data_IF_038522387590
#
_entry.id   IF_038522387590
#
_cell.length_a   1.000
_cell.length_b   1.000
_cell.length_c   1.000
_cell.angle_alpha   90.00
_cell.angle_beta   90.00
_cell.angle_gamma   90.00
#
_symmetry.space_group_name_H-M   'P 1'
#
loop_
_entity.id
_entity.type
_entity.pdbx_description
1 polymer ?
#
# COMPACT_ATOMS: atom_id res chain seq x y z
N UNK A 1 -45.16 9.92 15.59
CA UNK A 1 -43.85 10.17 14.41
C UNK A 1 -42.81 9.03 15.46
N UNK A 2 -43.04 7.65 14.74
CA UNK A 2 -42.21 6.70 15.10
C UNK A 2 -40.77 6.85 14.18
N UNK A 3 -39.78 7.27 15.59
CA UNK A 3 -38.53 7.57 15.31
C UNK A 3 -37.72 6.32 14.45
N UNK A 4 -37.16 6.66 13.46
CA UNK A 4 -36.49 5.63 12.82
C UNK A 4 -36.12 4.33 13.12
N UNK A 5 -35.77 3.53 13.09
CA UNK A 5 -35.05 2.30 13.97
C UNK A 5 -33.28 2.37 14.64
N UNK A 6 -32.85 3.38 13.26
CA UNK A 6 -31.11 3.86 13.54
C UNK A 6 -30.84 5.43 13.47
N UNK A 7 -31.82 5.78 13.64
CA UNK A 7 -31.85 7.56 13.62
C UNK A 7 -30.59 7.67 14.80
N UNK A 8 -29.87 8.11 14.14
CA UNK A 8 -28.48 9.28 14.89
C UNK A 8 -27.75 7.67 15.15
N UNK A 9 -27.62 7.04 14.14
CA UNK A 9 -26.55 5.87 14.43
C UNK A 9 -25.28 6.01 13.40
N UNK A 10 -24.35 6.12 13.77
CA UNK A 10 -23.33 6.09 13.18
C UNK A 10 -22.00 4.60 12.97
N UNK A 11 -22.24 4.24 11.60
CA UNK A 11 -21.98 2.73 10.77
C UNK A 11 -20.93 2.95 10.31
N UNK A 12 -20.18 1.96 10.21
CA UNK A 12 -18.90 1.53 9.37
C UNK A 12 -19.31 0.67 8.91
N UNK A 13 -19.39 0.23 7.77
CA UNK A 13 -19.90 -1.04 6.78
C UNK A 13 -18.61 -1.40 6.24
N UNK A 14 -17.72 -2.34 6.44
CA UNK A 14 -16.75 -3.05 6.07
C UNK A 14 -17.16 -4.73 4.87
N UNK A 15 -16.37 -5.08 4.25
CA UNK A 15 -16.66 -6.05 2.97
C UNK A 15 -16.98 -5.37 1.52
N UNK A 16 -16.81 -6.13 0.72
CA UNK A 16 -17.22 -6.08 -0.80
C UNK A 16 -18.49 -6.99 -0.93
N UNK A 17 -19.29 -6.96 -1.93
CA UNK A 17 -19.98 -7.53 -2.39
C UNK A 17 -22.04 -7.70 -2.23
N UNK A 18 -22.79 -7.91 -2.94
CA UNK A 18 -23.94 -8.12 -3.06
C UNK A 18 -24.88 -7.78 -1.18
N UNK A 19 -24.51 -7.98 -0.40
CA UNK A 19 -25.29 -8.67 1.18
C UNK A 19 -24.51 -7.12 2.12
N UNK A 20 -23.19 -6.95 1.49
CA UNK A 20 -22.98 -5.31 2.37
C UNK A 20 -24.02 -3.93 1.28
N UNK A 21 -23.84 -4.41 0.26
CA UNK A 21 -24.99 -3.20 -0.64
C UNK A 21 -26.12 -3.62 0.09
N UNK A 22 -26.66 -4.40 0.46
CA UNK A 22 -28.13 -4.67 1.24
C UNK A 22 -28.62 -4.13 2.33
N UNK A 23 -27.14 -4.53 3.18
CA UNK A 23 -26.75 -3.74 4.71
C UNK A 23 -26.83 -2.13 4.42
N UNK A 24 -26.18 -1.36 3.82
CA UNK A 24 -25.95 0.06 3.65
C UNK A 24 -27.13 0.40 3.15
N UNK A 25 -28.36 -0.48 2.72
CA UNK A 25 -29.51 0.17 1.90
C UNK A 25 -30.28 0.25 3.11
N UNK A 26 -30.22 -1.29 3.85
CA UNK A 26 -31.52 -0.76 5.41
C UNK A 26 -30.86 -0.39 6.25
N UNK A 27 -29.67 0.03 6.76
CA UNK A 27 -29.13 0.69 7.50
C UNK A 27 -29.65 2.51 7.16
N UNK A 28 -29.67 2.57 5.94
CA UNK A 28 -29.71 3.89 5.11
C UNK A 28 -31.33 4.34 5.37
N UNK A 29 -32.01 3.49 5.10
CA UNK A 29 -33.40 3.41 5.05
C UNK A 29 -33.91 3.62 6.34
N UNK A 30 -33.34 3.05 7.56
CA UNK A 30 -33.34 3.21 8.98
C UNK A 30 -32.74 4.35 9.41
N UNK A 31 -32.10 5.65 8.65
CA UNK A 31 -31.86 6.77 9.38
C UNK A 31 -30.43 6.20 9.64
N UNK A 32 -29.63 5.82 9.86
CA UNK A 32 -28.37 5.82 9.88
C UNK A 32 -27.63 6.13 9.47
N UNK A 33 -26.35 6.71 9.69
CA UNK A 33 -25.27 7.52 9.18
C UNK A 33 -23.83 6.66 8.31
N UNK A 34 -23.51 6.31 7.48
CA UNK A 34 -22.76 5.28 7.35
C UNK A 34 -21.65 6.23 7.13
N UNK A 35 -20.60 5.59 7.93
CA UNK A 35 -18.80 6.44 7.70
C UNK A 35 -18.10 5.55 6.84
N UNK A 36 -17.13 6.20 6.46
CA UNK A 36 -15.97 5.40 5.73
C UNK A 36 -14.49 5.06 6.57
N UNK A 37 -14.57 6.19 7.53
CA UNK A 37 -13.33 5.56 8.61
C UNK A 37 -13.52 5.73 9.59
N UNK A 38 -12.48 4.80 10.40
CA UNK A 38 -12.60 4.61 11.48
C UNK A 38 -12.33 5.68 12.50
N UNK A 39 -11.90 6.60 11.95
CA UNK A 39 -11.27 7.83 12.96
C UNK A 39 -12.62 8.37 13.09
N UNK A 40 -13.95 8.79 12.90
CA UNK A 40 -15.44 9.10 12.89
C UNK A 40 -15.68 8.53 14.12
N UNK A 41 -16.50 9.00 15.07
CA UNK A 41 -17.53 8.27 16.27
C UNK A 41 -18.28 7.28 15.44
N UNK A 42 -17.71 6.27 15.51
CA UNK A 42 -18.23 4.68 15.00
C UNK A 42 -19.35 4.18 16.35
N UNK A 43 -20.62 4.25 16.04
CA UNK A 43 -21.10 3.48 16.97
C UNK A 43 -21.38 1.77 17.13
N UNK A 44 -21.20 1.65 15.78
CA UNK A 44 -20.97 -0.15 15.17
C UNK A 44 -20.78 -0.10 14.04
N UNK A 45 -20.08 -1.31 14.03
CA UNK A 45 -19.30 -1.93 12.59
C UNK A 45 -20.04 -3.47 12.23
N UNK A 46 -20.53 -2.87 11.02
CA UNK A 46 -21.18 -4.55 10.43
C UNK A 46 -20.09 -4.85 9.48
N UNK A 47 -19.73 -6.14 9.23
CA UNK A 47 -18.53 -6.38 8.59
C UNK A 47 -19.57 -7.94 7.67
N UNK A 48 -18.89 -7.77 6.44
CA UNK A 48 -19.10 -9.16 5.47
C UNK A 48 -18.53 -10.46 6.23
N UNK A 49 -18.46 -11.43 5.59
CA UNK A 49 -17.56 -12.56 5.98
C UNK A 49 -16.67 -12.57 5.31
N UNK A 50 -16.37 -12.01 3.73
CA UNK A 50 -15.34 -11.22 3.39
C UNK A 50 -14.13 -10.27 4.16
N UNK A 51 -14.15 -9.93 5.64
CA UNK A 51 -13.75 -9.12 5.88
C UNK A 51 -12.29 -10.18 7.04
N UNK A 52 -11.46 -10.38 6.99
CA UNK A 52 -10.73 -11.23 8.18
C UNK A 52 -10.63 -10.50 9.50
N UNK A 53 -11.10 -11.51 10.59
CA UNK A 53 -11.16 -10.91 11.80
C UNK A 53 -9.49 -10.15 12.35
N UNK A 54 -8.40 -10.12 12.00
CA UNK A 54 -7.58 -9.78 12.08
C UNK A 54 -7.63 -7.95 10.90
N UNK A 55 -8.25 -7.80 10.22
CA UNK A 55 -8.44 -6.47 10.00
C UNK A 55 -8.44 -5.34 11.01
N UNK A 56 -7.10 -4.27 10.70
CA UNK A 56 -7.18 -3.10 11.28
C UNK A 56 -8.58 -2.49 12.02
N UNK A 57 -8.99 -2.39 11.25
CA UNK A 57 -10.68 -1.65 11.20
C UNK A 57 -11.31 -2.87 12.41
N UNK A 58 -11.52 -3.76 12.76
CA UNK A 58 -12.19 -4.81 12.94
C UNK A 58 -11.35 -5.03 14.42
N UNK A 59 -9.86 -4.72 14.06
CA UNK A 59 -9.24 -4.53 15.54
C UNK A 59 -9.10 -3.73 16.24
N UNK A 60 -9.56 -2.90 15.73
CA UNK A 60 -9.82 -1.30 16.47
C UNK A 60 -10.82 -1.35 16.94
N UNK A 61 -12.20 -1.75 16.48
CA UNK A 61 -13.61 -1.25 16.98
C UNK A 61 -13.70 -2.44 18.79
N UNK A 62 -13.11 -3.81 18.44
CA UNK A 62 -13.03 -4.84 19.90
C UNK A 62 -12.27 -4.21 20.80
N UNK A 63 -11.17 -2.84 20.55
CA UNK A 63 -9.97 -2.60 21.16
C UNK A 63 -10.91 -1.32 22.08
N UNK A 64 -12.03 -0.84 21.06
CA UNK A 64 -12.71 0.56 21.47
C UNK A 64 -14.00 0.12 21.82
N UNK A 65 -14.49 -0.56 22.32
CA UNK A 65 -15.56 -1.85 23.02
C UNK A 65 -17.09 -1.59 22.38
N UNK A 66 -16.61 -1.00 20.84
CA UNK A 66 -17.54 -0.97 19.84
C UNK A 66 -18.53 -2.07 19.23
N UNK A 67 -19.45 -2.66 18.96
CA UNK A 67 -19.98 -3.67 18.83
C UNK A 67 -19.81 -4.21 17.20
N UNK A 68 -19.52 -4.95 16.80
CA UNK A 68 -19.17 -5.88 15.56
C UNK A 68 -20.20 -6.66 15.49
N UNK A 69 -20.45 -6.38 14.23
CA UNK A 69 -22.11 -7.72 13.73
C UNK A 69 -22.03 -7.91 11.98
N UNK A 70 -22.46 -9.06 11.99
CA UNK A 70 -22.20 -9.42 10.87
C UNK A 70 -23.28 -8.89 9.92
N UNK A 71 -23.15 -8.91 8.50
CA UNK A 71 -24.23 -8.27 7.56
C UNK A 71 -24.92 -9.34 7.51
N UNK A 72 -25.39 -9.71 7.89
CA UNK A 72 -26.35 -11.62 7.92
C UNK A 72 -26.63 -11.49 9.25
N UNK A 73 -26.24 -11.23 10.65
CA UNK A 73 -26.92 -10.28 11.83
C UNK A 73 -27.88 -9.49 11.75
N UNK A 74 -26.87 -8.27 10.76
CA UNK A 74 -27.88 -6.78 10.61
C UNK A 74 -29.45 -7.57 10.21
N UNK A 75 -29.52 -8.33 9.30
CA UNK A 75 -31.02 -8.76 9.06
C UNK A 75 -31.98 -9.35 9.64
N UNK A 76 -31.05 -9.82 11.00
CA UNK A 76 -31.72 -10.19 12.12
C UNK A 76 -32.00 -9.60 13.39
N UNK A 77 -31.10 -7.85 13.32
CA UNK A 77 -30.48 -7.43 14.30
C UNK A 77 -32.09 -7.05 15.44
N UNK A 78 -31.90 -7.03 16.54
CA UNK A 78 -32.84 -7.07 17.46
C UNK A 78 -33.28 -5.44 17.84
N UNK A 79 -34.06 -4.65 16.69
CA UNK A 79 -34.30 -3.35 17.18
C UNK A 79 -35.72 -2.57 16.75
N UNK A 80 -36.63 -3.45 16.85
CA UNK A 80 -37.91 -3.61 17.05
C UNK A 80 -37.73 -3.68 18.67
N UNK A 81 -37.02 -4.41 19.62
CA UNK A 81 -36.62 -4.23 21.24
C UNK A 81 -35.23 -4.76 21.16
N UNK A 82 -34.47 -4.22 22.38
CA UNK A 82 -33.46 -5.09 23.33
C UNK A 82 -32.29 -5.40 22.72
N UNK A 83 -31.40 -4.95 22.87
CA UNK A 83 -30.13 -5.46 22.66
C UNK A 83 -29.66 -6.21 23.66
N UNK A 84 -29.54 -7.39 23.67
CA UNK A 84 -28.78 -8.72 24.23
C UNK A 84 -28.66 -9.85 23.00
N UNK A 85 -27.74 -10.12 22.86
CA UNK A 85 -27.23 -11.57 22.90
C UNK A 85 -27.37 -12.12 21.85
N UNK A 86 -26.22 -11.95 20.99
CA UNK A 86 -25.30 -13.41 19.59
C UNK A 86 -24.62 -13.15 19.21
N UNK A 87 -23.41 -13.56 20.30
CA UNK A 87 -23.03 -14.99 20.31
C UNK A 87 -22.39 -15.56 18.83
N UNK A 88 -21.39 -15.28 18.57
CA UNK A 88 -20.86 -16.21 17.25
C UNK A 88 -21.05 -17.34 16.98
N UNK A 89 -21.20 -17.49 15.16
CA UNK A 89 -21.26 -18.39 14.61
C UNK A 89 -20.56 -18.42 13.81
N UNK A 90 -19.60 -19.28 13.30
CA UNK A 90 -18.71 -19.53 11.67
C UNK A 90 -19.43 -19.66 10.42
N UNK A 91 -18.79 -19.08 9.19
CA UNK A 91 -19.76 -19.36 8.52
C UNK A 91 -19.10 -20.52 7.30
N UNK A 92 -19.90 -21.59 6.76
CA UNK A 92 -19.64 -22.51 5.95
C UNK A 92 -19.49 -22.24 4.52
N UNK A 93 -18.47 -22.62 4.05
CA UNK A 93 -18.32 -22.27 2.42
C UNK A 93 -19.48 -22.79 1.79
N UNK A 94 -19.70 -21.51 0.72
CA UNK A 94 -20.51 -22.08 -0.52
C UNK A 94 -19.37 -21.94 -1.79
N UNK A 95 -19.69 -22.85 -2.91
CA UNK A 95 -18.93 -23.23 -4.20
C UNK A 95 -19.44 -21.78 -5.02
N UNK A 96 -18.49 -20.96 -5.79
CA UNK A 96 -18.59 -20.10 -6.96
C UNK A 96 -18.44 -21.12 -8.13
N UNK A 97 -19.32 -21.19 -9.28
CA UNK A 97 -19.42 -21.38 -10.27
C UNK A 97 -20.35 -20.33 -10.97
N UNK A 98 -19.27 -19.51 -11.92
CA UNK A 98 -19.49 -18.15 -12.85
C UNK A 98 -18.78 -18.22 -13.91
N UNK A 99 -19.15 -17.86 -14.99
CA UNK A 99 -17.97 -18.07 -16.07
C UNK A 99 -17.85 -16.28 -16.14
N UNK A 100 -15.81 -16.66 -15.87
CA UNK A 100 -15.56 -15.22 -16.12
C UNK A 100 -15.54 -14.52 -17.56
N UNK A 101 -16.08 -13.28 -17.58
CA UNK A 101 -15.67 -12.67 -18.35
C UNK A 101 -14.38 -12.04 -18.88
N UNK A 102 -13.72 -12.24 -19.30
CA UNK A 102 -12.49 -11.53 -19.96
C UNK A 102 -12.59 -10.48 -20.80
N UNK A 103 -12.40 -9.21 -20.06
CA UNK A 103 -12.36 -7.67 -20.38
C UNK A 103 -10.93 -7.79 -20.92
N UNK A 104 -11.47 -7.04 -22.04
CA UNK A 104 -9.72 -6.97 -22.84
C UNK A 104 -9.22 -5.70 -22.16
N UNK A 105 -7.44 -5.52 -22.54
CA UNK A 105 -7.02 -4.86 -21.70
C UNK A 105 -6.81 -3.29 -22.80
N UNK A 106 -6.71 -2.38 -21.82
CA UNK A 106 -6.96 -0.95 -22.52
C UNK A 106 -5.08 -0.45 -22.58
N UNK A 107 -4.56 -0.10 -23.55
CA UNK A 107 -3.32 0.30 -23.90
C UNK A 107 -3.00 1.57 -23.35
N UNK A 108 -2.02 1.08 -22.17
CA UNK A 108 -1.39 2.09 -21.33
C UNK A 108 -0.40 2.61 -21.71
N UNK A 109 -0.15 4.35 -22.39
CA UNK A 109 1.06 4.48 -22.79
C UNK A 109 1.75 4.43 -22.03
N UNK A 110 3.43 4.19 -21.96
CA UNK A 110 4.25 3.74 -21.14
C UNK A 110 5.40 4.98 -21.29
N UNK A 111 5.60 6.13 -20.83
CA UNK A 111 6.29 6.76 -20.73
C UNK A 111 7.91 6.46 -19.91
N UNK A 112 8.83 6.07 -20.75
CA UNK A 112 10.28 5.59 -19.74
C UNK A 112 9.99 6.05 -18.17
N UNK A 113 10.02 5.80 -16.97
CA UNK A 113 10.28 6.70 -15.89
C UNK A 113 11.41 6.14 -15.71
N UNK A 114 11.99 7.47 -14.96
CA UNK A 114 13.51 7.60 -14.38
C UNK A 114 13.70 6.33 -13.37
N UNK A 115 14.44 5.80 -13.87
CA UNK A 115 14.85 4.82 -12.23
C UNK A 115 14.99 5.11 -10.79
N UNK A 116 14.58 5.14 -9.56
CA UNK A 116 15.00 5.81 -8.67
C UNK A 116 16.20 5.34 -8.39
N UNK A 117 16.97 6.47 -7.92
CA UNK A 117 18.40 6.24 -7.09
C UNK A 117 18.16 6.21 -5.84
N UNK A 118 18.28 4.96 -5.43
CA UNK A 118 18.47 4.51 -4.21
C UNK A 118 18.49 5.49 -2.84
N UNK A 119 17.57 6.27 -1.96
CA UNK A 119 18.30 7.60 -1.48
C UNK A 119 18.83 6.85 0.04
N UNK A 120 20.11 6.50 0.26
CA UNK A 120 20.89 5.72 1.49
C UNK A 120 20.56 7.14 2.71
N UNK A 121 18.79 7.19 3.08
CA UNK A 121 19.22 7.41 4.72
C UNK A 121 20.09 7.13 5.57
N UNK A 122 20.18 8.22 6.77
CA UNK A 122 20.87 8.16 7.76
C UNK A 122 20.77 6.61 8.50
N UNK A 123 19.75 6.00 8.69
CA UNK A 123 19.35 5.08 9.28
C UNK A 123 19.72 3.34 8.77
N UNK A 124 20.06 3.97 7.31
CA UNK A 124 20.13 2.80 6.60
C UNK A 124 21.96 2.18 6.58
N UNK A 125 22.60 3.83 7.03
CA UNK A 125 23.93 3.20 7.64
C UNK A 125 24.54 3.09 8.84
N UNK A 126 23.74 3.69 10.05
CA UNK A 126 23.47 2.91 10.75
C UNK A 126 23.51 1.67 11.09
N UNK A 127 22.42 1.08 10.99
CA UNK A 127 22.13 -0.48 10.52
C UNK A 127 23.22 -0.91 10.05
N UNK A 128 23.62 -0.66 8.72
CA UNK A 128 25.08 -1.55 7.67
C UNK A 128 26.03 -1.64 9.12
N UNK A 129 26.29 -0.50 9.78
CA UNK A 129 27.55 -0.12 10.67
C UNK A 129 27.46 -1.59 11.77
N UNK A 130 26.15 -1.30 12.49
CA UNK A 130 25.92 -2.16 13.40
C UNK A 130 25.93 -3.68 13.46
N UNK A 131 25.46 -4.12 11.92
CA UNK A 131 25.70 -5.23 11.21
C UNK A 131 27.29 -5.46 11.31
N UNK A 132 28.33 -4.76 10.73
CA UNK A 132 29.54 -4.56 10.31
C UNK A 132 30.04 -4.75 11.85
N UNK A 133 29.77 -4.37 12.43
CA UNK A 133 30.80 -4.39 14.08
C UNK A 133 30.34 -5.52 14.71
N UNK A 134 29.48 -6.25 14.47
CA UNK A 134 29.16 -8.03 15.21
C UNK A 134 30.60 -8.89 15.26
N UNK A 135 31.03 -8.93 13.53
CA UNK A 135 32.13 -9.51 13.87
C UNK A 135 33.31 -8.76 14.14
N UNK A 136 33.41 -7.46 14.31
CA UNK A 136 34.71 -7.01 14.77
C UNK A 136 34.66 -6.99 15.97
N UNK A 137 33.56 -6.95 16.96
CA UNK A 137 33.53 -7.04 18.11
C UNK A 137 33.71 -8.57 18.60
N UNK A 138 33.64 -9.56 17.97
CA UNK A 138 33.90 -11.06 18.33
C UNK A 138 34.89 -11.21 17.61
N UNK A 139 36.12 -10.34 17.46
CA UNK A 139 37.37 -11.37 16.70
C UNK A 139 37.41 -11.59 15.40
N UNK A 140 36.39 -11.97 14.97
CA UNK A 140 36.22 -12.39 13.79
C UNK A 140 35.16 -13.95 14.01
N UNK A 141 35.08 -14.26 14.80
CA UNK A 141 34.19 -15.92 15.15
C UNK A 141 32.84 -15.56 14.60
N UNK A 142 32.24 -14.79 14.72
CA UNK A 142 30.75 -14.52 14.10
C UNK A 142 30.73 -14.60 12.55
N UNK A 143 31.74 -14.70 11.70
CA UNK A 143 32.06 -14.26 10.56
C UNK A 143 31.35 -15.42 9.96
N UNK A 144 31.38 -17.06 10.12
CA UNK A 144 30.93 -18.25 9.56
C UNK A 144 29.50 -18.45 9.88
N UNK A 145 29.12 -17.97 10.91
CA UNK A 145 27.36 -17.58 10.97
C UNK A 145 27.36 -16.69 10.40
N UNK A 146 27.39 -15.36 10.31
CA UNK A 146 26.55 -14.07 9.25
C UNK A 146 26.86 -14.69 8.02
N UNK A 147 27.63 -15.69 7.06
CA UNK A 147 27.56 -15.27 6.24
C UNK A 147 27.29 -16.92 5.52
N UNK A 148 26.73 -17.54 6.74
CA UNK A 148 26.27 -18.87 6.84
C UNK A 148 24.45 -18.16 6.61
N UNK A 149 24.16 -17.62 7.40
CA UNK A 149 22.61 -16.46 7.51
C UNK A 149 22.27 -16.23 6.22
N UNK A 150 23.45 -15.49 5.89
CA UNK A 150 22.90 -14.67 4.29
C UNK A 150 23.06 -15.80 3.41
N UNK A 151 24.10 -17.12 3.16
CA UNK A 151 23.39 -18.17 2.29
C UNK A 151 22.51 -18.78 2.23
N UNK A 152 21.69 -18.91 4.27
CA UNK A 152 20.27 -19.79 3.71
C UNK A 152 19.31 -18.58 3.27
N UNK A 153 19.65 -16.95 3.61
CA UNK A 153 18.76 -16.21 3.42
C UNK A 153 18.68 -15.96 1.80
N UNK A 154 19.65 -15.40 1.31
CA UNK A 154 19.93 -15.06 -0.27
C UNK A 154 19.90 -16.65 -0.98
N UNK A 155 19.54 -17.89 -0.46
CA UNK A 155 19.89 -19.38 -0.79
C UNK A 155 21.15 -19.37 -2.17
N UNK A 156 22.09 -18.66 -1.95
CA UNK A 156 23.43 -18.76 -2.53
C UNK A 156 24.61 -19.59 -2.19
N UNK A 157 24.59 -20.61 -3.14
CA UNK A 157 25.86 -21.64 -2.98
C UNK A 157 27.27 -20.79 -2.94
N UNK A 158 27.48 -19.67 -3.31
CA UNK A 158 28.46 -18.93 -3.23
C UNK A 158 29.08 -18.66 -1.82
N UNK A 159 27.50 -18.02 -1.34
CA UNK A 159 27.96 -17.43 0.29
C UNK A 159 27.92 -18.85 1.23
N UNK A 160 27.38 -19.70 0.65
CA UNK A 160 27.90 -21.33 1.57
C UNK A 160 28.96 -21.92 1.68
N UNK A 161 29.72 -21.48 0.32
CA UNK A 161 30.92 -21.94 0.38
C UNK A 161 32.04 -20.80 0.78
N UNK A 162 31.82 -19.79 0.80
CA UNK A 162 32.30 -18.76 1.58
C UNK A 162 32.02 -19.15 3.01
N UNK A 163 30.99 -19.07 3.73
CA UNK A 163 30.80 -19.12 5.20
C UNK A 163 31.47 -20.88 5.22
N UNK A 164 31.77 -21.99 4.81
CA UNK A 164 32.70 -23.42 4.90
C UNK A 164 34.28 -22.52 4.89
N UNK A 165 34.43 -21.91 3.89
CA UNK A 165 35.91 -21.64 4.25
C UNK A 165 36.14 -20.49 5.34
N UNK A 166 35.49 -19.39 5.51
CA UNK A 166 36.11 -18.66 7.11
C UNK A 166 35.85 -19.42 8.23
N UNK A 167 34.43 -20.91 8.16
CA UNK A 167 34.64 -21.58 9.02
C UNK A 167 35.76 -22.35 9.30
N UNK A 168 36.49 -22.93 8.20
CA UNK A 168 37.83 -23.44 8.00
C UNK A 168 38.96 -23.10 8.52
N UNK A 169 39.16 -21.91 7.63
CA UNK A 169 40.13 -21.14 8.06
C UNK A 169 40.26 -20.63 9.89
N UNK A 170 38.93 -20.51 10.31
CA UNK A 170 39.51 -20.34 11.98
C UNK A 170 39.66 -21.13 12.43
N UNK A 171 38.67 -22.48 12.20
CA UNK A 171 39.14 -23.58 12.82
C UNK A 171 40.85 -24.29 12.42
N UNK A 172 41.63 -23.99 11.52
CA UNK A 172 42.84 -24.42 11.46
C UNK A 172 43.85 -23.30 12.17
N UNK A 173 43.38 -21.95 12.17
CA UNK A 173 43.94 -21.17 12.85
C UNK A 173 44.12 -21.28 14.11
N UNK A 174 42.58 -21.83 14.59
CA UNK A 174 42.94 -21.78 16.17
C UNK A 174 43.62 -23.47 17.02
N UNK A 175 44.09 -24.34 15.78
CA UNK A 175 44.54 -25.58 16.20
C UNK A 175 45.82 -25.42 15.84
N UNK A 176 46.87 -24.39 14.80
CA UNK A 176 47.69 -24.00 14.55
C UNK A 176 48.05 -23.09 15.32
N UNK A 177 47.63 -22.37 16.21
CA UNK A 177 47.72 -21.70 17.73
C UNK A 177 47.82 -22.55 18.70
N UNK A 178 47.19 -23.36 18.83
CA UNK A 178 47.07 -24.34 20.17
C UNK A 178 48.81 -25.48 20.10
N UNK A 179 48.79 -25.52 18.75
CA UNK A 179 49.78 -26.88 18.82
C UNK A 179 51.37 -25.81 18.25
N UNK A 180 51.45 -24.72 17.96
CA UNK A 180 52.11 -23.90 18.17
C UNK A 180 52.50 -23.54 19.46
N UNK A 181 51.57 -23.20 20.52
CA UNK A 181 51.78 -23.23 22.04
C UNK A 181 52.22 -24.10 22.58
N UNK A 182 51.73 -25.23 22.36
CA UNK A 182 52.33 -26.94 22.86
C UNK A 182 53.44 -27.22 22.36
N UNK A 183 53.99 -27.10 21.38
CA UNK A 183 55.31 -27.63 20.75
C UNK A 183 56.31 -26.29 20.55
N UNK A 184 56.35 -25.44 21.32
CA UNK A 184 57.42 -24.24 21.04
C UNK A 184 57.74 -23.40 19.93
N UNK A 185 56.88 -24.23 18.73
CA UNK A 185 57.15 -23.84 17.02
C UNK A 185 56.09 -22.59 16.79
N UNK A 186 57.20 -21.26 16.83
CA UNK A 186 56.54 -20.26 16.54
C UNK A 186 56.20 -19.86 15.12
N UNK A 187 56.38 -20.48 14.35
CA UNK A 187 56.49 -19.92 12.65
C UNK A 187 54.36 -21.04 12.56
N UNK A 188 54.60 -21.83 13.48
CA UNK A 188 53.02 -22.03 13.45
C UNK A 188 52.38 -20.98 14.25
N UNK A 189 51.83 -20.32 15.51
CA UNK A 189 51.76 -19.28 15.90
C UNK A 189 51.50 -18.47 15.01
N UNK A 190 52.63 -17.52 14.61
CA UNK A 190 52.83 -16.69 13.42
C UNK A 190 51.86 -16.84 12.23
N UNK A 191 51.77 -17.94 11.95
CA UNK A 191 50.88 -17.98 10.52
C UNK A 191 49.44 -18.33 10.68
N UNK A 192 49.19 -18.79 12.03
CA UNK A 192 47.94 -18.75 12.86
C UNK A 192 47.40 -17.30 13.13
N UNK A 193 48.26 -17.04 13.91
CA UNK A 193 48.04 -15.27 14.29
C UNK A 193 47.66 -14.24 12.90
N UNK A 194 48.50 -14.76 11.91
CA UNK A 194 47.95 -13.82 10.77
C UNK A 194 46.82 -13.84 10.08
N UNK A 195 46.60 -15.31 9.75
CA UNK A 195 45.37 -16.06 8.87
C UNK A 195 44.31 -15.62 9.58
N UNK A 196 44.22 -15.50 10.96
CA UNK A 196 43.07 -15.22 11.99
C UNK A 196 42.96 -13.71 11.56
N UNK A 197 44.20 -12.82 11.39
CA UNK A 197 44.09 -11.19 11.38
C UNK A 197 43.10 -10.64 10.13
N UNK A 198 43.28 -11.65 9.21
CA UNK A 198 42.93 -11.17 7.63
C UNK A 198 41.73 -12.09 7.57
N UNK A 199 41.34 -13.16 8.19
CA UNK A 199 39.70 -13.13 8.40
C UNK A 199 39.08 -12.26 9.37
N UNK A 200 39.51 -12.10 10.13
CA UNK A 200 39.38 -11.01 11.09
C UNK A 200 38.55 -9.53 10.43
N UNK A 201 39.96 -9.34 9.97
CA UNK A 201 39.80 -7.30 9.43
C UNK A 201 38.69 -7.50 7.99
N UNK A 202 39.31 -8.39 7.05
CA UNK A 202 38.65 -8.75 5.60
C UNK A 202 37.46 -9.41 5.76
N UNK A 203 36.92 -10.33 6.62
CA UNK A 203 35.87 -10.79 7.18
C UNK A 203 34.85 -9.61 7.45
N UNK A 204 35.51 -8.49 8.04
CA UNK A 204 34.33 -7.19 8.81
C UNK A 204 33.93 -6.30 7.56
N UNK A 205 34.89 -5.97 6.35
CA UNK A 205 34.45 -5.34 5.10
C UNK A 205 33.64 -6.31 4.72
N UNK A 206 33.47 -7.50 4.52
CA UNK A 206 32.48 -8.20 3.54
C UNK A 206 31.51 -8.56 4.25
N UNK A 207 31.10 -8.92 5.53
CA UNK A 207 30.00 -8.21 6.24
C UNK A 207 29.26 -6.64 5.77
N UNK A 208 30.00 -5.86 5.89
CA UNK A 208 29.74 -4.72 5.31
C UNK A 208 28.89 -4.81 4.35
N UNK A 209 30.04 -5.28 2.71
CA UNK A 209 29.19 -5.27 1.83
C UNK A 209 28.26 -6.42 1.13
N UNK A 210 28.18 -7.20 2.44
CA UNK A 210 27.00 -8.30 2.53
C UNK A 210 25.76 -7.52 2.86
N UNK A 211 26.19 -6.26 3.77
CA UNK A 211 24.75 -5.73 3.96
C UNK A 211 23.20 -5.47 3.31
N UNK A 212 24.18 -4.75 2.18
CA UNK A 212 23.37 -4.25 1.04
C UNK A 212 22.18 -5.39 0.48
N UNK A 213 23.03 -7.06 0.17
CA UNK A 213 22.24 -7.83 -0.46
C UNK A 213 21.11 -8.58 0.31
N UNK A 214 21.50 -8.17 1.54
CA UNK A 214 20.71 -8.64 2.86
C UNK A 214 19.29 -7.95 3.11
N UNK A 215 19.99 -6.94 3.12
CA UNK A 215 18.63 -5.41 3.16
C UNK A 215 18.00 -5.58 2.25
N UNK A 216 18.35 -5.80 1.21
CA UNK A 216 17.24 -5.66 0.35
C UNK A 216 16.30 -6.79 -0.04
N UNK A 217 16.95 -7.71 0.27
CA UNK A 217 15.81 -8.99 1.04
C UNK A 217 15.60 -8.80 2.17
N UNK A 218 15.39 -8.34 2.97
CA UNK A 218 14.91 -8.19 4.46
C UNK A 218 13.69 -8.20 5.02
N UNK A 219 12.61 -7.74 3.61
CA UNK A 219 11.32 -7.90 4.06
C UNK A 219 10.63 -9.34 3.99
N UNK A 220 11.32 -10.17 4.46
CA UNK A 220 10.23 -11.54 3.90
C UNK A 220 9.81 -12.43 5.12
N UNK A 221 8.83 -11.48 5.73
CA UNK A 221 7.81 -12.35 7.23
C UNK A 221 6.98 -11.80 6.72
N UNK A 222 6.05 -11.87 6.01
CA UNK A 222 4.33 -12.12 6.30
C UNK A 222 3.80 -11.38 5.03
N UNK A 223 4.29 -10.16 4.50
CA UNK A 223 3.78 -9.67 3.64
C UNK A 223 3.28 -9.84 2.14
N UNK A 224 2.65 -9.60 1.44
CA UNK A 224 2.45 -10.31 -0.20
C UNK A 224 3.53 -9.37 -1.19
N UNK A 225 4.40 -10.36 -1.37
CA UNK A 225 5.71 -9.51 -2.21
C UNK A 225 4.45 -9.12 -3.19
N UNK A 226 5.22 -7.62 -3.29
CA UNK A 226 5.31 -6.44 -4.24
C UNK A 226 6.50 -6.50 -5.41
N UNK A 227 7.10 -7.30 -5.12
CA UNK A 227 8.88 -7.31 -5.52
C UNK A 227 9.30 -8.14 -6.66
N UNK A 228 8.56 -7.85 -7.98
CA UNK A 228 8.96 -7.69 -8.87
C UNK A 228 9.61 -5.77 -9.38
N UNK A 229 10.87 -5.92 -9.47
CA UNK A 229 11.46 -4.48 -9.70
C UNK A 229 10.02 -3.89 -10.87
N UNK A 230 9.42 -4.33 -11.66
CA UNK A 230 8.76 -3.92 -12.76
C UNK A 230 6.89 -3.35 -11.81
N UNK A 231 6.83 -3.71 -10.54
CA UNK A 231 5.37 -3.90 -9.98
C UNK A 231 6.24 -2.96 -9.07
N UNK A 232 6.53 -2.79 -8.64
CA UNK A 232 7.26 -1.41 -7.61
C UNK A 232 7.48 -0.19 -8.35
N UNK A 233 7.85 0.03 -9.85
CA UNK A 233 8.30 0.95 -10.48
C UNK A 233 6.78 1.29 -11.09
N UNK A 234 5.72 0.31 -11.48
CA UNK A 234 4.11 0.58 -11.84
C UNK A 234 3.87 1.15 -10.41
N UNK A 235 4.17 0.76 -9.16
CA UNK A 235 3.53 1.62 -7.91
C UNK A 235 4.24 3.16 -7.88
N UNK A 236 5.36 3.30 -7.76
CA UNK A 236 5.86 4.30 -8.10
C UNK A 236 5.22 5.20 -9.02
N UNK A 237 5.25 4.68 -10.04
CA UNK A 237 4.38 5.95 -10.56
C UNK A 237 2.87 5.93 -10.89
N UNK A 238 1.92 5.38 -9.87
CA UNK A 238 1.15 5.76 -9.82
C UNK A 238 1.02 6.80 -8.63
N UNK A 239 2.04 6.54 -7.72
CA UNK A 239 2.04 7.56 -6.45
C UNK A 239 2.18 8.66 -7.18
N UNK A 240 3.05 8.76 -8.22
CA UNK A 240 3.76 10.67 -8.92
C UNK A 240 2.85 10.87 -9.88
N UNK A 241 2.00 9.90 -10.27
CA UNK A 241 0.66 10.57 -10.66
C UNK A 241 -0.06 11.39 -9.70
N UNK A 242 -0.18 10.25 -8.76
CA UNK A 242 -1.57 11.09 -7.75
C UNK A 242 -1.00 12.37 -7.09
N UNK A 243 0.37 12.27 -6.72
CA UNK A 243 0.99 13.31 -6.30
C UNK A 243 0.94 14.61 -7.36
N UNK A 244 1.11 14.65 -8.52
CA UNK A 244 0.84 15.46 -9.70
C UNK A 244 -0.54 15.74 -9.73
N UNK A 245 -1.59 15.34 -9.50
CA UNK A 245 -3.00 15.26 -9.19
C UNK A 245 -3.14 16.73 -8.26
N UNK A 246 -2.42 15.95 -6.67
CA UNK A 246 -2.94 16.92 -5.75
C UNK A 246 -2.43 18.30 -6.04
N UNK A 247 -0.97 18.11 -6.75
CA UNK A 247 -0.52 19.38 -6.67
C UNK A 247 -1.48 20.55 -7.75
N UNK A 248 -1.61 19.65 -8.67
CA UNK A 248 -2.56 20.79 -9.58
C UNK A 248 -3.61 20.65 -9.13
N UNK A 249 -4.42 20.22 -8.43
CA UNK A 249 -5.51 20.69 -7.26
C UNK A 249 -5.23 22.07 -6.22
N UNK A 250 -4.14 22.23 -5.93
CA UNK A 250 -3.84 22.94 -5.04
C UNK A 250 -3.46 23.92 -5.67
N UNK A 251 -2.57 24.05 -6.50
CA UNK A 251 -2.55 24.93 -7.78
C UNK A 251 -3.57 25.70 -8.54
N UNK A 252 -4.81 24.77 -8.78
CA UNK A 252 -5.80 25.66 -9.12
C UNK A 252 -6.75 25.92 -8.19
N UNK A 253 -6.66 25.73 -6.62
CA UNK A 253 -7.91 26.27 -5.60
C UNK A 253 -6.79 27.52 -5.15
N UNK A 254 -5.51 27.57 -5.21
CA UNK A 254 -5.44 28.77 -4.89
C UNK A 254 -5.17 30.26 -5.68
N UNK A 255 -4.56 29.61 -6.75
CA UNK A 255 -4.67 30.91 -8.01
C UNK A 255 -5.60 29.96 -9.17
N UNK A 256 -6.63 30.05 -9.73
CA UNK A 256 -7.32 29.74 -11.10
C UNK A 256 -7.15 30.25 -11.77
N UNK A 257 -6.51 31.65 -11.90
CA UNK A 257 -5.99 32.16 -13.70
C UNK A 257 -4.93 31.35 -13.79
N UNK A 258 -3.83 31.32 -13.05
CA UNK A 258 -2.79 30.82 -13.18
C UNK A 258 -3.13 29.08 -13.94
N UNK A 259 -4.00 28.58 -13.03
CA UNK A 259 -4.17 27.28 -13.47
C UNK A 259 -5.14 27.26 -14.80
N UNK A 260 -5.82 27.84 -15.02
CA UNK A 260 -6.36 28.33 -16.47
C UNK A 260 -5.18 28.30 -17.88
N UNK A 261 -4.65 29.60 -17.27
CA UNK A 261 -3.58 30.08 -18.04
C UNK A 261 -2.51 28.78 -18.51
N UNK A 262 -2.18 27.68 -17.46
CA UNK A 262 -1.47 26.89 -17.70
C UNK A 262 -2.23 25.19 -18.17
N UNK A 263 -3.81 25.59 -18.69
CA UNK A 263 -4.45 24.87 -19.18
C UNK A 263 -4.56 23.20 -18.23
N UNK A 264 -4.38 23.36 -16.77
CA UNK A 264 -4.92 22.52 -16.39
C UNK A 264 -6.06 21.75 -16.54
N UNK A 265 -5.95 20.20 -16.13
CA UNK A 265 -7.53 19.94 -16.72
C UNK A 265 -7.98 20.02 -18.06
N UNK A 266 -7.20 20.41 -18.88
CA UNK A 266 -7.33 20.74 -20.30
C UNK A 266 -6.64 20.52 -21.08
N UNK A 267 -6.41 18.76 -21.71
CA UNK A 267 -5.95 17.93 -22.23
C UNK A 267 -5.88 18.64 -24.04
N UNK A 268 -7.11 18.86 -24.14
CA UNK A 268 -7.42 19.55 -25.58
C UNK A 268 -6.67 21.06 -25.34
N UNK A 269 -6.10 21.33 -24.70
CA UNK A 269 -4.99 22.30 -25.05
C UNK A 269 -3.74 21.92 -24.76
N UNK A 270 -2.89 22.60 -25.76
CA UNK A 270 -1.43 22.57 -25.53
C UNK A 270 -0.73 23.13 -24.24
N UNK A 271 -1.01 22.05 -23.35
CA UNK A 271 -0.08 22.82 -22.00
C UNK A 271 1.17 21.90 -22.01
N UNK A 272 1.92 22.86 -21.28
CA UNK A 272 3.29 22.00 -21.05
C UNK A 272 3.50 21.76 -19.65
N UNK A 273 2.23 21.62 -18.71
CA UNK A 273 2.57 21.33 -17.44
C UNK A 273 1.37 19.74 -17.11
N UNK A 274 1.89 18.53 -16.58
CA UNK A 274 1.49 17.58 -16.57
C UNK A 274 1.05 17.67 -14.75
N UNK A 275 -0.60 17.90 -15.50
CA UNK A 275 -1.44 17.58 -13.96
C UNK A 275 -2.02 16.20 -13.45
N UNK A 276 -1.30 15.05 -14.27
CA UNK A 276 -1.39 13.96 -13.61
C UNK A 276 -2.54 13.68 -14.58
N UNK A 277 -3.27 13.75 -15.12
CA UNK A 277 -4.39 13.71 -16.16
C UNK A 277 -5.74 13.83 -15.76
N UNK A 278 -6.15 15.15 -14.83
CA UNK A 278 -6.95 16.03 -14.74
C UNK A 278 -7.40 16.51 -15.89
N UNK A 279 -9.42 16.67 -15.30
CA UNK A 279 -9.96 17.26 -16.36
C UNK A 279 -10.98 18.00 -15.92
N UNK A 280 -10.79 19.41 -16.20
CA UNK A 280 -11.32 20.42 -15.68
C UNK A 280 -13.21 20.29 -16.27
N UNK A 281 -14.29 19.62 -15.17
CA UNK A 281 -15.68 19.19 -15.69
C UNK A 281 -16.31 20.68 -16.28
N UNK A 282 -15.85 21.72 -15.92
CA UNK A 282 -16.36 23.13 -15.55
C UNK A 282 -15.66 23.78 -17.25
N UNK A 283 -14.96 23.15 -17.85
CA UNK A 283 -14.64 24.11 -18.89
C UNK A 283 -14.15 23.00 -20.27
N UNK A 284 -13.69 21.98 -20.04
CA UNK A 284 -13.41 21.46 -21.12
C UNK A 284 -14.77 20.70 -21.79
N UNK A 285 -14.32 20.69 -23.14
CA UNK A 285 -14.92 19.79 -24.48
C UNK A 285 -15.98 18.46 -24.17
N UNK A 286 -17.57 18.20 -24.97
CA UNK A 286 -17.77 17.02 -24.59
C UNK A 286 -16.74 15.51 -24.95
N UNK A 287 -16.35 15.82 -25.92
CA UNK A 287 -15.02 14.81 -26.37
C UNK A 287 -13.76 14.51 -25.58
N UNK A 288 -13.77 15.16 -24.31
CA UNK A 288 -12.55 15.21 -23.48
C UNK A 288 -13.41 14.75 -22.06
N UNK A 289 -14.86 15.23 -21.31
CA UNK A 289 -15.23 14.88 -20.43
C UNK A 289 -15.67 13.17 -20.71
N UNK A 290 -15.77 12.73 -22.32
CA UNK A 290 -16.38 11.37 -22.19
C UNK A 290 -14.89 10.81 -21.80
N UNK A 291 -13.55 10.84 -22.11
CA UNK A 291 -12.78 9.92 -21.14
C UNK A 291 -12.80 9.99 -19.60
N UNK A 292 -13.64 10.56 -18.86
CA UNK A 292 -13.51 10.54 -17.31
C UNK A 292 -14.80 9.09 -17.41
N UNK A 293 -14.26 8.62 -16.46
CA UNK A 293 -15.12 7.31 -15.84
C UNK A 293 -16.48 7.31 -15.24
N UNK A 294 -17.49 6.40 -16.09
CA UNK A 294 -18.56 6.72 -16.16
C UNK A 294 -19.20 7.95 -16.47
N UNK A 295 -18.79 8.58 -17.66
CA UNK A 295 -19.15 9.75 -18.53
C UNK A 295 -19.84 9.40 -19.68
N UNK A 296 -20.91 9.22 -20.16
CA UNK A 296 -20.98 8.52 -21.15
C UNK A 296 -21.68 10.14 -22.68
N UNK A 297 -22.37 9.57 -23.62
CA UNK A 297 -22.16 10.85 -24.22
C UNK A 297 -23.75 11.84 -23.60
N UNK A 298 -24.43 10.68 -23.36
CA UNK A 298 -25.43 11.61 -22.24
C UNK A 298 -25.27 12.34 -21.68
N UNK A 299 -24.43 12.49 -20.16
CA UNK A 299 -23.84 12.97 -18.96
C UNK A 299 -23.22 13.62 -19.61
N UNK A 300 -22.03 13.73 -20.79
CA UNK A 300 -21.52 14.48 -21.05
C UNK A 300 -22.21 16.10 -21.64
N UNK A 301 -23.47 15.51 -22.20
CA UNK A 301 -24.39 17.06 -22.82
C UNK A 301 -24.95 17.05 -21.36
N UNK A 302 -25.37 16.43 -20.51
CA UNK A 302 -25.81 16.64 -19.22
C UNK A 302 -25.28 17.87 -18.46
N UNK A 303 -23.50 17.53 -18.27
CA UNK A 303 -22.93 18.60 -17.65
C UNK A 303 -23.09 19.93 -18.15
N UNK A 304 -22.68 19.47 -19.83
CA UNK A 304 -22.48 21.12 -20.45
C UNK A 304 -23.25 22.03 -20.47
N UNK A 305 -24.94 21.14 -20.57
CA UNK A 305 -26.07 22.03 -20.37
C UNK A 305 -26.38 22.15 -18.81
N UNK A 306 -26.11 21.78 -18.00
CA UNK A 306 -26.46 22.60 -16.45
C UNK A 306 -25.67 23.35 -16.48
N UNK A 307 -23.70 23.57 -16.92
CA UNK A 307 -23.18 24.26 -16.33
C UNK A 307 -23.48 26.01 -17.55
N UNK A 308 -23.76 25.68 -18.67
CA UNK A 308 -24.22 26.58 -19.31
C UNK A 308 -25.94 27.68 -19.18
N UNK A 309 -26.33 26.78 -18.07
CA UNK A 309 -27.99 27.27 -17.70
C UNK A 309 -27.59 27.72 -16.14
N UNK A 310 -27.05 27.04 -15.42
CA UNK A 310 -27.38 27.20 -14.00
C UNK A 310 -25.67 27.94 -13.35
N UNK A 311 -24.87 27.55 -14.27
CA UNK A 311 -23.08 27.94 -13.53
C UNK A 311 -22.37 26.64 -13.16
N UNK A 312 -21.15 26.52 -12.80
CA UNK A 312 -20.14 26.09 -12.67
C UNK A 312 -20.12 24.79 -11.59
N UNK A 313 -19.84 23.95 -11.74
CA UNK A 313 -19.97 22.48 -10.65
C UNK A 313 -18.74 23.04 -9.81
N UNK A 314 -19.34 22.64 -8.74
CA UNK A 314 -18.26 22.83 -7.17
C UNK A 314 -17.73 22.11 -6.71
N UNK A 315 -18.55 20.26 -7.59
CA UNK A 315 -18.01 19.06 -6.97
C UNK A 315 -18.61 17.71 -7.45
N UNK A 316 -17.88 16.49 -6.80
CA UNK A 316 -18.39 15.49 -7.50
C UNK A 316 -19.54 15.11 -7.12
N UNK A 317 -20.43 15.81 -5.89
CA UNK A 317 -21.41 15.49 -5.73
C UNK A 317 -22.73 16.34 -5.85
N UNK A 318 -22.31 17.22 -6.45
CA UNK A 318 -23.33 18.44 -7.40
C UNK A 318 -23.50 17.92 -9.22
N UNK A 319 -22.65 16.98 -9.41
CA UNK A 319 -22.59 16.32 -11.46
C UNK A 319 -23.36 15.00 -10.53
N UNK A 320 -23.49 14.44 -9.56
CA UNK A 320 -23.97 13.14 -9.47
C UNK A 320 -25.87 13.66 -8.99
N UNK A 321 -26.04 15.11 -8.55
CA UNK A 321 -27.61 14.80 -8.46
C UNK A 321 -28.10 16.01 -9.52
N UNK A 322 -27.29 16.73 -10.64
CA UNK A 322 -27.65 17.07 -11.37
C UNK A 322 -27.87 16.43 -12.72
N UNK A 323 -27.26 15.66 -13.12
CA UNK A 323 -27.02 14.46 -14.21
C UNK A 323 -27.39 12.98 -13.72
N UNK A 324 -27.45 12.25 -14.95
CA UNK A 324 -27.99 11.18 -14.63
C UNK A 324 -26.51 9.96 -14.58
N UNK A 325 -25.54 10.46 -13.67
CA UNK A 325 -24.11 9.83 -13.56
C UNK A 325 -24.44 8.72 -12.73
N UNK A 326 -23.53 7.45 -12.78
CA UNK A 326 -23.88 6.40 -12.15
C UNK A 326 -22.94 6.44 -11.06
N UNK A 327 -23.93 6.41 -9.71
CA UNK A 327 -23.04 6.23 -8.60
C UNK A 327 -21.86 5.35 -8.57
N UNK A 328 -21.25 4.28 -8.99
CA UNK A 328 -20.65 3.14 -9.24
C UNK A 328 -18.97 3.69 -9.94
N UNK A 329 -19.15 4.77 -10.37
CA UNK A 329 -18.20 5.60 -10.87
C UNK A 329 -17.56 6.67 -10.29
N UNK A 330 -17.87 6.98 -9.32
CA UNK A 330 -18.24 8.62 -7.95
C UNK A 330 -16.36 8.49 -8.07
N UNK A 331 -15.99 7.25 -6.98
CA UNK A 331 -14.17 7.15 -6.82
C UNK A 331 -13.56 7.40 -7.56
N UNK A 332 -13.69 6.79 -8.78
CA UNK A 332 -12.92 6.87 -10.30
C UNK A 332 -12.83 8.46 -10.82
N UNK A 333 -14.54 8.77 -10.61
CA UNK A 333 -14.50 10.18 -11.25
C UNK A 333 -13.73 11.38 -10.58
N UNK A 334 -13.87 10.97 -9.31
CA UNK A 334 -13.04 12.16 -8.32
C UNK A 334 -12.23 12.35 -8.45
N UNK A 335 -11.60 11.36 -8.53
CA UNK A 335 -9.82 11.05 -8.26
C UNK A 335 -9.49 11.71 -9.84
N UNK A 336 -10.21 12.27 -11.18
CA UNK A 336 -9.52 12.51 -12.05
C UNK A 336 -10.24 14.17 -12.49
N UNK A 337 -11.31 14.05 -11.54
CA UNK A 337 -12.64 15.55 -11.96
C UNK A 337 -12.12 16.92 -11.04
N UNK A 338 -11.92 17.53 -11.96
CA UNK A 338 -11.74 19.38 -11.71
C UNK A 338 -12.45 20.28 -11.48
N UNK A 339 -12.88 20.95 -10.69
CA UNK A 339 -13.72 22.03 -10.50
C UNK A 339 -13.23 23.46 -10.57
N UNK A 340 -12.57 24.06 -11.90
CA UNK A 340 -12.13 25.60 -11.43
C UNK A 340 -13.05 26.38 -12.37
N UNK A 341 -13.29 27.22 -11.69
CA UNK A 341 -15.01 27.98 -11.75
C UNK A 341 -14.10 29.21 -12.58
#
# INVERSE_FOLDING_TARGET
>A
MNSLPYEGVRVLVLGSGPRVGKARQLLSEGGATIVSNFSSQVTYVVVDRTVPHSAPQVVAARRAAIPVVTTSELQTWPGMEGLAAVRYLTPARLPVSGPVMTATPVPVYTAPLPRPRGSSGPDTTLMALSWAAFPLLTGGLAMPFITAHVARKLRSRTHAMLAAGYGGALVVSMLGFIAGVGLDVDIFILVSMFTWLCCWLGGSVHAFLMYESVSRDGGSDGEPRVSDPRNAQALAAIEHRRNLRDEARQLAKRDPVAARELGIGRPDRHSSYDDGGLIDVNNAPASILKTLPGVTDEVAQEIIRFRELTGPFESTSDVVVHTSFEPRYVDRFDELALYVA
#
